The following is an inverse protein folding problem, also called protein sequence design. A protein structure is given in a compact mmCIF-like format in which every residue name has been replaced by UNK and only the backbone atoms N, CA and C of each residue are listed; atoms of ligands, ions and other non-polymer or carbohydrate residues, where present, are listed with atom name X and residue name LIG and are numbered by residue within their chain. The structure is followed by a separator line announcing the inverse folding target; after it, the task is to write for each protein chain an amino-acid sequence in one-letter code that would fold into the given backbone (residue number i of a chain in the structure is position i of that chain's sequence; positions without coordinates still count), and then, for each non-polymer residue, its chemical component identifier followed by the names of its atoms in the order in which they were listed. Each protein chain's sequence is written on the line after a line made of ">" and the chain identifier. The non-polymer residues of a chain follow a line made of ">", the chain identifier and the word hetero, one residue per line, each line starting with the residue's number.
data_IF_195778338979
#
_entry.id   IF_195778338979
#
_cell.length_a   1.000
_cell.length_b   1.000
_cell.length_c   1.000
_cell.angle_alpha   90.00
_cell.angle_beta   90.00
_cell.angle_gamma   90.00
#
_symmetry.space_group_name_H-M   'P 1'
#
loop_
_entity.id
_entity.type
_entity.pdbx_description
1 polymer ?
#
# COMPACT_ATOMS: atom_id res chain seq x y z
N UNK A 1 -18.80 17.14 -25.24
CA UNK A 1 -17.35 17.62 -25.02
C UNK A 1 -16.98 17.63 -24.03
N UNK A 2 -15.83 17.30 -23.54
CA UNK A 2 -15.33 17.58 -22.63
C UNK A 2 -14.26 18.73 -21.95
N UNK A 3 -14.55 19.81 -21.33
CA UNK A 3 -14.42 20.88 -21.34
C UNK A 3 -12.50 21.00 -21.00
N UNK A 4 -11.92 21.70 -22.12
CA UNK A 4 -10.44 21.69 -22.08
C UNK A 4 -9.47 21.56 -20.82
N UNK A 5 -10.23 22.41 -19.66
CA UNK A 5 -10.03 22.31 -18.43
C UNK A 5 -9.62 21.03 -17.43
N UNK A 6 -10.42 19.85 -17.25
CA UNK A 6 -9.99 18.87 -16.60
C UNK A 6 -9.29 17.51 -17.16
N UNK A 7 -8.57 18.06 -18.33
CA UNK A 7 -7.92 17.09 -18.73
C UNK A 7 -6.27 17.14 -18.62
N UNK A 8 -5.52 15.54 -18.08
CA UNK A 8 -4.68 15.41 -17.85
C UNK A 8 -3.21 15.96 -19.00
N UNK A 9 -2.19 15.92 -18.21
CA UNK A 9 -1.25 16.69 -19.43
C UNK A 9 -0.29 15.53 -19.24
N UNK A 10 0.56 15.60 -20.55
CA UNK A 10 1.58 14.69 -21.05
C UNK A 10 2.94 15.81 -21.67
N UNK A 11 4.18 14.93 -21.20
CA UNK A 11 5.22 15.54 -22.10
C UNK A 11 5.28 15.44 -23.66
N UNK A 12 5.42 16.43 -24.65
CA UNK A 12 5.42 16.12 -25.93
C UNK A 12 6.86 15.26 -25.97
N UNK A 13 6.91 14.47 -27.04
CA UNK A 13 8.14 14.19 -27.87
C UNK A 13 8.83 13.31 -26.91
N UNK A 14 8.42 12.70 -25.78
CA UNK A 14 8.68 11.61 -24.53
C UNK A 14 7.45 10.45 -24.16
N UNK A 15 8.37 9.37 -24.09
CA UNK A 15 7.61 8.40 -23.94
C UNK A 15 6.77 8.23 -22.90
N UNK A 16 5.45 8.14 -23.05
CA UNK A 16 4.45 7.61 -22.17
C UNK A 16 5.22 7.21 -20.45
N UNK A 17 5.13 8.25 -19.44
CA UNK A 17 5.47 7.55 -18.40
C UNK A 17 7.13 7.75 -17.68
N UNK A 18 7.37 8.56 -18.63
CA UNK A 18 9.22 9.02 -18.28
C UNK A 18 8.89 10.16 -17.98
N UNK A 19 9.69 10.62 -17.25
CA UNK A 19 10.37 12.20 -16.73
C UNK A 19 11.12 12.64 -17.61
N UNK A 20 11.24 13.75 -18.20
CA UNK A 20 12.67 14.35 -18.78
C UNK A 20 13.40 14.28 -18.23
N UNK A 21 15.19 14.16 -18.76
CA UNK A 21 16.29 14.47 -17.90
C UNK A 21 16.67 16.16 -17.74
N UNK A 22 16.09 16.46 -18.38
CA UNK A 22 16.40 18.05 -18.65
C UNK A 22 14.94 18.94 -18.59
N UNK A 23 14.78 20.00 -17.55
CA UNK A 23 13.86 20.79 -17.04
C UNK A 23 13.20 21.63 -18.04
N UNK A 24 12.02 21.60 -18.58
CA UNK A 24 11.16 22.08 -19.20
C UNK A 24 10.97 21.82 -20.80
N UNK A 25 10.66 20.41 -21.11
CA UNK A 25 10.08 19.49 -21.72
C UNK A 25 8.52 20.31 -22.34
N UNK A 26 8.25 20.48 -23.13
CA UNK A 26 6.52 20.85 -23.59
C UNK A 26 5.83 19.83 -23.17
N UNK A 27 4.61 20.61 -23.14
CA UNK A 27 3.54 19.66 -22.13
C UNK A 27 2.66 19.64 -23.31
N UNK A 28 1.72 18.85 -23.67
CA UNK A 28 0.45 18.44 -24.51
C UNK A 28 -0.66 17.96 -23.44
N UNK A 29 -2.22 18.08 -24.00
CA UNK A 29 -3.61 17.60 -23.13
C UNK A 29 -3.58 16.33 -23.47
N UNK A 30 -4.02 14.96 -22.75
CA UNK A 30 -4.48 13.76 -23.01
C UNK A 30 -5.68 14.48 -24.17
N UNK A 31 -6.13 13.24 -24.81
CA UNK A 31 -7.19 13.38 -25.94
C UNK A 31 -8.94 13.22 -24.80
N UNK A 32 -8.40 12.04 -23.67
CA UNK A 32 -9.73 12.39 -22.52
C UNK A 32 -9.56 13.32 -21.62
N UNK A 33 -9.95 12.34 -20.83
CA UNK A 33 -9.77 13.01 -19.02
C UNK A 33 -8.13 12.70 -18.45
N UNK A 34 -7.33 11.12 -18.87
CA UNK A 34 -6.30 11.10 -18.65
C UNK A 34 -6.00 10.15 -20.01
N UNK A 35 -4.68 9.92 -19.85
CA UNK A 35 -4.28 9.04 -20.53
C UNK A 35 -4.60 7.50 -20.55
N UNK A 36 -5.23 6.62 -21.65
CA UNK A 36 -5.68 5.89 -21.67
C UNK A 36 -4.86 4.38 -22.79
N UNK A 37 -3.43 5.25 -23.13
CA UNK A 37 -2.67 3.80 -23.78
C UNK A 37 -2.14 2.54 -22.66
N UNK A 38 -1.92 2.00 -23.03
CA UNK A 38 -1.35 0.65 -22.41
C UNK A 38 0.13 1.20 -21.64
N UNK A 39 0.10 1.07 -20.25
CA UNK A 39 1.60 1.23 -19.75
C UNK A 39 2.58 -0.04 -20.03
N UNK A 40 3.66 0.44 -19.99
CA UNK A 40 4.53 -0.66 -19.73
C UNK A 40 5.18 -1.07 -18.61
N UNK A 41 5.19 -2.76 -18.87
CA UNK A 41 5.57 -3.11 -17.29
C UNK A 41 6.25 -2.78 -16.44
N UNK A 42 6.50 -1.93 -14.98
CA UNK A 42 7.44 -2.15 -14.53
C UNK A 42 7.69 -2.85 -12.88
N UNK A 43 8.94 -3.46 -12.96
CA UNK A 43 9.15 -4.39 -12.10
C UNK A 43 9.46 -4.03 -10.72
N UNK A 44 9.80 -2.30 -10.75
CA UNK A 44 9.46 -1.62 -9.19
C UNK A 44 8.72 -0.71 -9.11
N UNK A 45 8.18 -0.45 -7.80
CA UNK A 45 7.38 0.53 -7.58
C UNK A 45 8.02 2.12 -8.23
N UNK A 46 7.54 3.29 -8.53
CA UNK A 46 7.93 4.60 -8.75
C UNK A 46 8.68 4.84 -8.00
N UNK A 47 10.12 5.11 -8.72
CA UNK A 47 11.05 5.96 -7.56
C UNK A 47 10.36 7.34 -6.64
N UNK A 48 10.65 7.06 -5.37
CA UNK A 48 10.09 7.73 -4.27
C UNK A 48 8.67 8.40 -4.50
N UNK A 49 8.12 6.96 -4.35
CA UNK A 49 6.81 7.26 -4.63
C UNK A 49 6.31 5.87 -3.62
N UNK A 50 5.72 7.11 -1.86
CA UNK A 50 5.17 6.03 -1.27
C UNK A 50 4.16 5.08 -1.49
N UNK A 51 3.36 4.11 -0.97
CA UNK A 51 2.29 3.35 -0.93
C UNK A 51 1.18 4.18 -1.41
N UNK A 52 0.98 4.94 -0.25
CA UNK A 52 -0.18 6.06 -0.18
C UNK A 52 -0.20 7.48 -1.45
N UNK A 53 0.51 7.76 -1.51
CA UNK A 53 0.86 8.66 -3.19
C UNK A 53 0.51 7.71 -3.91
N UNK A 54 1.08 6.52 -4.13
CA UNK A 54 0.83 5.81 -4.93
C UNK A 54 -0.70 5.63 -5.61
N UNK A 55 -1.90 5.53 -4.35
CA UNK A 55 -3.26 5.44 -4.61
C UNK A 55 -3.69 6.43 -5.64
N UNK A 56 -3.53 8.10 -4.48
CA UNK A 56 -3.70 9.23 -4.78
C UNK A 56 -3.22 9.73 -6.68
N UNK A 57 -1.97 9.18 -6.60
CA UNK A 57 -1.52 9.62 -8.43
C UNK A 57 -2.74 8.78 -9.01
N UNK A 58 -3.56 7.26 -8.72
CA UNK A 58 -4.26 6.75 -9.59
C UNK A 58 -5.45 7.34 -10.02
N UNK A 59 -6.09 7.68 -9.35
CA UNK A 59 -7.57 8.71 -9.20
C UNK A 59 -7.98 10.19 -8.49
N UNK A 60 -6.46 10.77 -8.16
CA UNK A 60 -6.56 11.94 -7.42
C UNK A 60 -7.09 11.55 -5.76
N UNK A 61 -7.67 10.61 -5.07
CA UNK A 61 -8.41 10.30 -4.22
C UNK A 61 -7.25 9.88 -2.92
N UNK A 62 -7.45 10.09 -1.63
CA UNK A 62 -6.58 9.47 -0.39
C UNK A 62 -7.42 8.63 -0.02
N UNK A 63 -7.85 6.97 -0.32
CA UNK A 63 -8.64 6.59 0.19
C UNK A 63 -8.32 5.62 1.52
N UNK A 64 -8.96 5.42 2.49
CA UNK A 64 -8.68 4.59 3.66
C UNK A 64 -7.50 4.04 3.62
N UNK A 65 -8.00 2.89 2.54
CA UNK A 65 -6.97 1.94 2.03
C UNK A 65 -5.55 2.20 1.75
N UNK A 66 -5.09 3.49 1.36
CA UNK A 66 -4.38 3.96 1.07
C UNK A 66 -3.72 4.14 2.45
N UNK A 67 -4.13 5.03 3.91
CA UNK A 67 -4.12 5.17 4.80
C UNK A 67 -3.53 3.63 5.82
N UNK A 68 -3.94 2.74 5.46
CA UNK A 68 -4.05 1.40 6.27
C UNK A 68 -3.00 0.83 5.32
N UNK A 69 -2.01 0.67 3.92
CA UNK A 69 -1.39 0.08 3.48
C UNK A 69 -0.01 1.64 3.79
N UNK A 70 -0.55 2.59 4.18
CA UNK A 70 0.75 3.14 4.73
C UNK A 70 1.55 3.18 6.08
N UNK A 71 0.83 2.24 7.02
CA UNK A 71 1.03 2.46 7.86
C UNK A 71 1.45 0.82 8.09
N UNK A 72 1.31 -0.04 7.33
CA UNK A 72 1.72 -1.57 6.95
C UNK A 72 3.26 -0.95 6.43
N UNK A 73 3.33 0.00 5.36
CA UNK A 73 4.70 0.21 5.27
C UNK A 73 5.50 0.86 6.22
N UNK A 74 5.36 1.43 7.06
CA UNK A 74 5.95 2.35 8.17
C UNK A 74 6.48 0.76 9.08
N UNK A 75 5.50 0.25 9.26
CA UNK A 75 5.41 -1.15 10.10
C UNK A 75 6.94 -2.34 9.77
N UNK A 76 6.46 -2.31 8.46
CA UNK A 76 7.48 -3.15 7.07
C UNK A 76 8.79 -2.27 7.58
N UNK A 77 8.99 -0.95 7.39
CA UNK A 77 9.75 -0.35 7.32
C UNK A 77 11.05 -0.07 8.35
N UNK A 78 9.95 -0.70 9.92
CA UNK A 78 10.84 -1.34 11.07
C UNK A 78 10.55 0.33 11.80
N UNK A 79 9.67 1.44 11.56
CA UNK A 79 9.29 2.33 12.36
C UNK A 79 8.44 2.31 13.82
N UNK A 80 7.57 0.72 13.47
CA UNK A 80 6.86 0.11 14.86
C UNK A 80 6.35 -1.19 14.43
N UNK A 81 6.11 -2.16 15.49
CA UNK A 81 5.93 -3.50 15.20
C UNK A 81 4.34 -3.74 15.88
N UNK A 82 3.83 -4.67 14.79
CA UNK A 82 2.45 -4.97 15.52
C UNK A 82 2.24 -6.27 15.92
N UNK A 83 1.87 -6.51 17.15
CA UNK A 83 1.65 -8.16 17.74
C UNK A 83 0.69 -8.11 17.96
N UNK A 84 -0.38 -9.28 17.59
CA UNK A 84 -1.66 -9.73 17.92
C UNK A 84 -1.71 -10.09 19.75
N UNK A 85 -2.45 -9.80 20.19
CA UNK A 85 -2.59 -9.96 21.76
C UNK A 85 -4.12 -9.98 22.16
N UNK A 86 -4.41 -11.59 22.56
CA UNK A 86 -5.65 -11.86 22.29
C UNK A 86 -5.76 -11.58 21.01
N UNK A 87 -7.63 -10.24 21.51
CA UNK A 87 -8.85 -10.14 20.46
C UNK A 87 -7.94 -9.00 19.82
N UNK A 88 -6.98 -8.29 20.63
CA UNK A 88 -6.33 -6.82 20.42
C UNK A 88 -4.92 -6.67 19.72
N UNK A 89 -4.24 -5.71 19.50
CA UNK A 89 -3.35 -5.12 18.21
C UNK A 89 -2.58 -4.48 19.27
N UNK A 90 -1.26 -4.87 19.79
CA UNK A 90 -0.49 -4.05 20.48
C UNK A 90 0.41 -3.96 19.23
N UNK A 91 0.51 -2.24 19.15
CA UNK A 91 1.47 -1.31 18.64
C UNK A 91 2.86 -1.13 19.53
N UNK A 92 4.00 -1.55 19.08
CA UNK A 92 5.35 -0.99 19.87
C UNK A 92 6.15 -0.38 19.30
N UNK A 93 6.81 0.80 19.05
CA UNK A 93 7.19 1.40 18.71
C UNK A 93 8.94 1.24 18.83
N UNK A 94 9.61 1.03 16.93
CA UNK A 94 11.00 0.49 17.37
C UNK A 94 12.16 1.54 17.07
N UNK A 95 11.72 2.87 17.16
CA UNK A 95 12.83 3.84 17.13
C UNK A 95 11.93 5.53 17.29
N UNK A 96 13.02 6.46 17.48
CA UNK A 96 12.72 7.82 17.85
C UNK A 96 11.78 7.73 16.24
N UNK A 97 10.78 8.81 16.39
CA UNK A 97 10.31 9.37 15.10
C UNK A 97 11.33 10.72 14.99
N UNK A 98 11.67 10.58 13.98
CA UNK A 98 12.64 11.92 13.17
C UNK A 98 12.29 11.93 12.10
N UNK A 99 11.64 13.23 11.92
CA UNK A 99 11.06 13.88 11.07
C UNK A 99 11.73 14.06 9.88
N UNK A 100 13.03 14.33 9.48
CA UNK A 100 13.65 14.32 8.20
C UNK A 100 13.59 12.88 7.66
N UNK A 101 13.39 11.93 8.32
CA UNK A 101 13.66 10.62 7.91
C UNK A 101 12.11 9.93 7.48
N UNK A 102 11.07 10.69 7.19
CA UNK A 102 9.87 11.09 7.43
C UNK A 102 9.02 11.85 6.33
N UNK A 103 7.81 11.38 5.50
CA UNK A 103 6.81 12.23 5.23
C UNK A 103 6.35 12.87 6.09
N UNK A 104 5.69 14.58 6.03
CA UNK A 104 4.25 14.46 6.91
C UNK A 104 3.60 14.13 7.19
N UNK A 105 3.15 13.23 6.68
CA UNK A 105 2.10 12.57 6.60
C UNK A 105 2.05 11.54 7.18
N UNK A 106 3.60 10.70 7.32
CA UNK A 106 4.04 9.74 7.82
C UNK A 106 4.11 9.97 9.67
N UNK A 107 4.78 11.24 9.79
CA UNK A 107 4.50 11.98 11.24
C UNK A 107 3.39 12.44 11.61
N UNK A 108 2.82 12.72 11.07
CA UNK A 108 1.09 12.88 11.34
C UNK A 108 0.47 11.46 11.75
N UNK A 109 0.32 10.30 11.07
CA UNK A 109 0.54 8.97 11.57
C UNK A 109 0.81 8.18 13.02
N UNK A 110 2.14 8.28 12.57
CA UNK A 110 2.68 7.79 13.91
C UNK A 110 3.01 8.49 15.24
N UNK A 111 2.89 9.57 15.42
CA UNK A 111 2.12 10.75 16.21
C UNK A 111 0.80 10.53 16.56
N UNK A 112 -0.06 10.41 15.59
CA UNK A 112 -1.06 9.62 16.25
C UNK A 112 -1.54 8.35 16.63
N UNK A 113 -0.88 7.85 16.24
CA UNK A 113 -0.58 6.19 16.92
C UNK A 113 -0.10 6.12 18.35
N UNK A 114 0.77 7.02 18.24
CA UNK A 114 1.70 6.76 19.36
C UNK A 114 1.52 8.44 20.70
N UNK A 115 0.09 8.56 21.14
CA UNK A 115 -0.03 9.61 21.70
C UNK A 115 0.86 9.79 22.84
N UNK A 116 1.57 11.31 23.02
CA UNK A 116 2.48 11.30 24.27
C UNK A 116 3.62 10.86 24.18
N UNK A 117 4.15 10.37 23.05
CA UNK A 117 5.65 9.19 23.09
C UNK A 117 5.36 7.90 23.92
N UNK A 118 4.22 7.47 24.07
CA UNK A 118 4.01 5.94 24.13
C UNK A 118 5.44 5.16 23.39
N UNK A 119 5.73 3.91 23.75
CA UNK A 119 6.67 3.27 23.11
C UNK A 119 6.04 2.05 23.04
N UNK A 120 4.82 1.98 23.81
CA UNK A 120 3.72 0.85 24.06
C UNK A 120 2.44 0.97 23.81
N UNK A 121 1.55 0.70 23.16
CA UNK A 121 -0.15 1.06 22.99
C UNK A 121 -0.64 0.00 22.52
N UNK A 122 -2.20 -0.17 22.68
CA UNK A 122 -2.75 -1.17 22.36
C UNK A 122 -3.97 -0.35 20.96
N UNK A 123 -4.22 -1.05 20.25
CA UNK A 123 -4.86 -0.41 18.94
C UNK A 123 -6.25 0.13 19.46
N UNK A 124 -7.23 -0.84 20.25
CA UNK A 124 -8.18 -0.73 21.11
C UNK A 124 -8.20 0.67 21.48
N UNK A 125 -7.48 1.27 22.08
CA UNK A 125 -7.14 1.96 23.19
C UNK A 125 -6.90 3.95 22.40
N UNK A 126 -6.10 4.04 21.26
CA UNK A 126 -6.02 4.31 20.39
C UNK A 126 -6.49 5.23 19.28
N UNK A 127 -7.25 4.30 18.95
CA UNK A 127 -8.85 4.32 18.11
C UNK A 127 -9.69 5.37 18.19
N UNK A 128 -10.16 5.56 19.29
CA UNK A 128 -11.28 6.51 19.98
C UNK A 128 -10.69 7.81 19.52
N UNK A 129 -9.18 8.14 19.35
CA UNK A 129 -8.40 9.30 19.26
C UNK A 129 -7.99 9.53 17.70
N UNK A 130 -8.31 8.53 16.89
CA UNK A 130 -7.12 8.78 15.37
C UNK A 130 -7.82 9.57 14.36
N UNK A 131 -9.17 9.57 15.11
CA UNK A 131 -10.30 10.46 13.60
C UNK A 131 -9.21 11.75 13.14
N UNK A 132 -8.50 12.27 14.09
CA UNK A 132 -8.44 13.72 13.67
C UNK A 132 -7.15 13.49 13.20
N UNK A 133 -6.03 12.87 14.03
CA UNK A 133 -4.92 12.35 13.17
C UNK A 133 -4.80 11.60 11.27
N UNK A 134 -5.93 10.43 11.46
CA UNK A 134 -6.24 10.28 10.20
C UNK A 134 -6.48 11.09 8.97
N UNK A 135 -7.04 12.05 9.85
CA UNK A 135 -7.75 13.57 8.88
C UNK A 135 -6.96 14.49 8.12
N UNK A 136 -5.46 14.43 8.89
CA UNK A 136 -4.67 15.61 9.26
C UNK A 136 -3.72 14.74 8.32
N UNK A 137 -3.42 13.62 8.33
CA UNK A 137 -2.70 12.33 7.65
C UNK A 137 -2.48 12.75 6.17
N UNK A 138 -4.29 12.63 5.91
CA UNK A 138 -4.60 12.33 4.75
C UNK A 138 -4.80 14.42 4.03
N UNK A 139 -4.52 15.01 4.73
CA UNK A 139 -4.38 16.86 4.05
C UNK A 139 -3.03 16.58 3.90
N UNK A 140 -2.01 16.09 4.45
CA UNK A 140 -0.40 16.06 4.30
C UNK A 140 -0.30 15.33 2.92
N UNK A 141 -0.46 14.09 2.49
CA UNK A 141 -1.12 13.44 1.60
C UNK A 141 -1.32 14.77 0.23
N UNK A 142 -2.27 15.16 -0.08
CA UNK A 142 -2.77 16.43 -0.78
C UNK A 142 -1.83 17.35 -1.02
N UNK A 143 -1.07 17.44 0.22
CA UNK A 143 -0.28 18.53 -0.08
C UNK A 143 1.23 18.23 -0.76
N UNK A 144 1.45 16.89 -0.51
CA UNK A 144 2.36 16.39 -0.99
C UNK A 144 2.40 16.05 -2.42
N UNK A 145 1.06 15.43 -2.51
CA UNK A 145 1.28 15.47 -4.55
C UNK A 145 1.37 17.00 -5.32
N UNK A 146 0.88 18.09 -4.68
CA UNK A 146 0.77 19.27 -5.41
C UNK A 146 2.19 19.77 -4.89
N UNK A 147 3.39 19.61 -3.64
CA UNK A 147 4.45 19.84 -3.52
C UNK A 147 5.36 18.77 -4.62
N UNK A 148 5.36 17.73 -5.09
CA UNK A 148 5.89 17.20 -5.73
C UNK A 148 5.56 17.54 -7.52
N UNK A 149 4.64 18.04 -7.53
CA UNK A 149 4.49 18.45 -8.66
C UNK A 149 3.14 18.09 -9.61
N UNK A 150 2.47 16.72 -8.89
CA UNK A 150 2.10 15.90 -9.79
C UNK A 150 0.27 16.42 -9.75
N UNK A 151 -0.24 17.28 -9.26
CA UNK A 151 -0.73 17.98 -9.31
C UNK A 151 -0.97 20.29 -9.27
N UNK A 152 -0.90 20.45 -9.74
CA UNK A 152 -1.31 22.41 -10.10
C UNK A 152 -2.11 22.93 -8.31
N UNK A 153 -2.60 21.98 -7.69
CA UNK A 153 -3.52 22.36 -6.98
C UNK A 153 -4.13 21.60 -5.88
N UNK A 154 -4.48 21.45 -4.63
CA UNK A 154 -5.34 20.44 -4.00
C UNK A 154 -6.20 19.87 -5.05
N UNK A 155 -6.08 18.12 -4.78
CA UNK A 155 -6.92 17.35 -5.79
C UNK A 155 -8.96 17.63 -5.70
N UNK A 156 -8.92 17.76 -4.47
CA UNK A 156 -10.11 17.84 -3.66
C UNK A 156 -10.99 19.52 -4.16
N UNK A 157 -10.41 20.48 -4.18
CA UNK A 157 -10.60 21.86 -4.60
C UNK A 157 -11.77 21.81 -6.12
N UNK A 158 -11.47 20.46 -6.83
CA UNK A 158 -12.21 20.58 -8.08
C UNK A 158 -13.52 19.92 -8.03
N UNK A 159 -14.01 19.64 -6.71
CA UNK A 159 -15.04 18.66 -6.14
C UNK A 159 -15.89 19.05 -5.67
N UNK A 160 -16.50 20.49 -5.78
CA UNK A 160 -17.38 21.32 -4.95
C UNK A 160 -19.17 21.10 -5.23
N UNK A 161 -19.03 19.73 -5.71
CA UNK A 161 -20.55 19.61 -5.94
C UNK A 161 -20.44 17.81 -6.80
N UNK A 162 -20.88 16.98 -6.17
CA UNK A 162 -20.99 15.78 -7.04
C UNK A 162 -21.55 15.59 -8.29
N UNK A 163 -22.15 16.78 -8.32
CA UNK A 163 -22.99 16.71 -10.05
C UNK A 163 -21.77 17.46 -10.86
N UNK A 164 -20.96 18.74 -10.90
CA UNK A 164 -20.20 19.14 -11.38
C UNK A 164 -18.83 18.53 -11.76
N UNK A 165 -18.46 18.56 -12.83
CA UNK A 165 -17.29 17.65 -13.84
C UNK A 165 -16.37 18.87 -13.78
N UNK A 166 -15.87 18.63 -12.72
CA UNK A 166 -14.73 19.53 -12.81
C UNK A 166 -13.61 18.73 -11.64
N UNK A 167 -12.72 17.14 -12.18
CA UNK A 167 -11.69 17.01 -11.48
C UNK A 167 -10.07 18.03 -11.90
N UNK A 168 -9.11 18.22 -10.78
CA UNK A 168 -8.49 18.60 -10.94
C UNK A 168 -7.31 18.05 -11.89
N UNK A 169 -7.08 18.43 -13.00
CA UNK A 169 -6.07 17.64 -14.06
C UNK A 169 -4.72 17.21 -13.18
N UNK A 170 -3.63 15.64 -13.72
CA UNK A 170 -2.97 16.12 -13.14
C UNK A 170 -1.85 17.36 -14.53
N UNK A 171 -0.47 17.61 -13.69
CA UNK A 171 0.75 17.76 -14.59
C UNK A 171 1.33 16.42 -15.48
N UNK A 172 2.37 16.82 -16.61
CA UNK A 172 2.62 16.28 -16.97
C UNK A 172 3.68 14.87 -16.16
N UNK A 173 4.15 15.64 -15.11
CA UNK A 173 4.94 14.79 -14.41
C UNK A 173 3.77 13.81 -13.36
N UNK A 174 3.16 14.52 -13.16
CA UNK A 174 1.82 13.97 -12.47
C UNK A 174 1.40 12.93 -13.35
N UNK A 175 1.32 12.81 -14.57
CA UNK A 175 0.24 11.76 -15.58
C UNK A 175 1.76 10.89 -15.54
N UNK A 176 2.87 11.10 -16.13
CA UNK A 176 4.51 10.14 -16.29
C UNK A 176 4.13 8.90 -15.13
N UNK A 177 3.79 9.92 -13.18
CA UNK A 177 3.96 8.74 -12.31
C UNK A 177 2.99 7.94 -12.19
N UNK A 178 1.92 8.04 -12.73
CA UNK A 178 0.50 7.26 -12.57
C UNK A 178 0.65 6.62 -13.61
N UNK A 179 1.31 6.45 -14.86
CA UNK A 179 1.61 6.05 -16.21
C UNK A 179 2.78 5.05 -15.65
N UNK A 180 3.89 5.01 -14.72
CA UNK A 180 4.32 4.26 -14.01
C UNK A 180 3.66 3.29 -12.92
N UNK A 181 3.03 4.22 -11.99
CA UNK A 181 1.85 3.23 -11.38
C UNK A 181 1.37 2.30 -11.71
N UNK A 182 0.40 2.11 -12.63
CA UNK A 182 -0.61 1.84 -13.69
C UNK A 182 0.96 0.14 -14.10
N UNK A 183 2.02 0.77 -14.24
CA UNK A 183 2.74 -0.17 -15.11
C UNK A 183 3.54 -1.06 -14.11
N UNK A 184 3.48 -0.23 -12.75
CA UNK A 184 4.09 -1.61 -11.51
C UNK A 184 2.91 -2.33 -11.10
N UNK A 185 1.78 -1.53 -11.00
CA UNK A 185 0.11 -2.43 -10.57
C UNK A 185 0.17 -3.72 -11.79
N UNK A 186 -0.17 -3.42 -13.01
CA UNK A 186 0.58 -4.41 -14.17
C UNK A 186 1.05 -5.71 -13.66
N UNK A 187 2.43 -5.18 -13.12
CA UNK A 187 3.31 -5.98 -12.79
C UNK A 187 3.05 -7.20 -11.95
N UNK A 188 2.42 -6.59 -10.46
CA UNK A 188 1.65 -7.23 -9.77
C UNK A 188 0.44 -7.71 -10.01
N UNK A 189 -0.42 -7.92 -10.95
CA UNK A 189 -1.68 -8.61 -11.84
C UNK A 189 -1.36 -9.47 -12.64
N UNK A 190 0.04 -9.32 -13.11
CA UNK A 190 0.63 -10.10 -13.99
C UNK A 190 1.59 -11.36 -13.38
N UNK A 191 2.54 -11.22 -12.61
CA UNK A 191 3.51 -11.44 -11.87
C UNK A 191 3.07 -13.23 -11.73
N UNK A 192 4.13 -13.84 -12.43
CA UNK A 192 3.92 -15.36 -12.39
C UNK A 192 5.37 -15.83 -11.17
N UNK A 193 4.56 -16.70 -10.28
CA UNK A 193 5.40 -17.20 -8.95
C UNK A 193 7.04 -17.86 -9.68
N UNK A 194 6.75 -18.61 -11.10
CA UNK A 194 7.86 -19.19 -11.80
C UNK A 194 9.27 -18.13 -12.13
N UNK A 195 8.91 -16.84 -11.93
CA UNK A 195 9.49 -15.97 -12.42
C UNK A 195 10.53 -15.15 -11.47
N UNK A 196 9.74 -15.66 -10.09
CA UNK A 196 10.27 -15.17 -8.61
C UNK A 196 11.18 -16.11 -7.94
N UNK A 197 12.89 -15.56 -7.99
CA UNK A 197 13.85 -16.18 -7.12
C UNK A 197 12.70 -16.47 -5.31
N UNK A 198 12.82 -17.79 -4.68
CA UNK A 198 13.09 -18.28 -3.29
C UNK A 198 13.34 -17.23 -2.03
N UNK A 199 14.75 -16.76 -2.67
CA UNK A 199 15.87 -16.06 -2.09
C UNK A 199 14.93 -14.84 -1.62
N UNK A 200 14.16 -14.41 -2.70
CA UNK A 200 13.92 -13.02 -3.31
C UNK A 200 12.22 -12.88 -2.80
N UNK A 201 11.93 -13.62 -2.50
CA UNK A 201 10.18 -13.36 -2.06
C UNK A 201 9.96 -13.13 -0.58
N UNK A 202 10.67 -13.42 -0.27
CA UNK A 202 10.91 -12.64 0.84
C UNK A 202 10.46 -11.26 1.34
N UNK A 203 11.48 -10.93 0.71
CA UNK A 203 12.21 -8.96 0.21
C UNK A 203 10.70 -8.60 -0.64
N UNK A 204 10.46 -9.12 -1.77
CA UNK A 204 9.56 -8.44 -2.80
C UNK A 204 7.95 -8.50 -2.20
N UNK A 205 7.93 -10.06 -1.19
CA UNK A 205 6.57 -9.55 -0.51
C UNK A 205 6.52 -8.60 0.17
N UNK A 206 7.42 -8.39 1.39
CA UNK A 206 7.12 -7.38 2.49
C UNK A 206 7.46 -6.07 1.28
N UNK A 207 7.98 -5.47 0.20
CA UNK A 207 8.58 -4.52 -0.29
C UNK A 207 7.15 -4.15 -0.61
N UNK A 208 6.62 -5.23 -1.41
CA UNK A 208 5.43 -4.93 -2.45
C UNK A 208 4.04 -4.65 -2.10
N UNK A 209 3.73 -5.76 -0.84
CA UNK A 209 2.61 -6.03 0.00
C UNK A 209 1.72 -4.24 0.23
N UNK A 210 1.99 -3.46 0.71
CA UNK A 210 2.14 -2.15 0.92
C UNK A 210 1.27 -1.13 -0.34
N UNK A 211 1.54 -1.56 -1.67
CA UNK A 211 1.35 -1.31 -2.74
C UNK A 211 0.21 -2.01 -3.11
N UNK A 212 0.11 -3.74 -3.67
CA UNK A 212 -0.82 -4.38 -3.50
C UNK A 212 -2.24 -4.11 -2.90
N UNK A 213 -2.17 -3.77 -1.60
CA UNK A 213 -3.34 -3.63 -0.84
C UNK A 213 -3.81 -2.11 -1.21
N UNK A 214 -3.21 -0.99 -1.71
CA UNK A 214 -3.59 0.03 -2.49
C UNK A 214 -4.28 -0.23 -3.58
N UNK A 215 -3.43 -1.09 -4.78
CA UNK A 215 -4.22 -1.50 -5.66
C UNK A 215 -5.10 -2.28 -5.72
N UNK A 216 -5.48 -2.81 -4.67
CA UNK A 216 -6.49 -3.94 -4.36
C UNK A 216 -6.14 -5.43 -4.61
N UNK A 217 -5.25 -5.92 -4.94
CA UNK A 217 -4.41 -6.69 -5.17
C UNK A 217 -4.09 -7.72 -4.31
N UNK A 218 -4.01 -7.37 -3.08
CA UNK A 218 -2.78 -8.07 -1.89
C UNK A 218 -2.97 -9.29 -2.08
N UNK A 219 -4.70 -10.00 -2.05
CA UNK A 219 -4.64 -11.81 -1.90
C UNK A 219 -3.99 -12.06 -2.81
N UNK A 220 -3.77 -11.79 -4.35
CA UNK A 220 -3.50 -12.05 -5.19
C UNK A 220 -1.72 -12.36 -5.12
N UNK A 221 -1.23 -11.07 -4.81
CA UNK A 221 0.17 -11.20 -4.59
C UNK A 221 0.60 -12.02 -3.52
N UNK A 222 -0.28 -12.18 -2.54
CA UNK A 222 0.03 -13.14 -1.73
C UNK A 222 -0.24 -14.69 -2.11
N UNK A 223 -1.12 -14.88 -2.62
CA UNK A 223 -1.11 -15.75 -3.64
C UNK A 223 0.33 -16.44 -4.29
N UNK A 224 0.81 -15.40 -5.08
CA UNK A 224 1.87 -15.82 -6.15
C UNK A 224 2.92 -16.10 -4.97
N UNK A 225 3.52 -15.47 -3.76
CA UNK A 225 4.60 -15.50 -2.79
C UNK A 225 4.41 -17.09 -2.73
N UNK A 226 3.08 -17.19 -2.40
CA UNK A 226 2.30 -18.04 -1.46
C UNK A 226 2.94 -19.46 -2.31
N UNK A 227 2.34 -19.62 -3.43
CA UNK A 227 3.34 -20.56 -4.70
C UNK A 227 4.59 -20.86 -4.93
N UNK A 228 5.34 -19.45 -5.03
CA UNK A 228 6.99 -19.26 -5.36
C UNK A 228 7.63 -20.54 -3.92
N UNK A 229 6.84 -20.23 -2.46
CA UNK A 229 7.31 -21.36 -1.43
C UNK A 229 7.24 -22.59 -1.48
N UNK A 230 5.69 -23.01 -2.24
CA UNK A 230 5.14 -24.10 -2.10
C UNK A 230 5.98 -25.04 -3.55
N UNK A 231 6.27 -24.25 -4.48
CA UNK A 231 7.38 -24.64 -5.14
C UNK A 231 8.70 -25.02 -5.13
N UNK A 232 9.62 -24.73 -4.24
CA UNK A 232 10.62 -25.26 -3.27
C UNK A 232 10.55 -25.95 -2.66
N UNK A 233 9.37 -26.02 -2.00
CA UNK A 233 9.52 -27.37 -1.12
C UNK A 233 10.02 -29.31 -1.45
N UNK A 234 11.03 -29.02 -1.93
CA UNK A 234 12.30 -30.05 -1.65
C UNK A 234 13.42 -29.41 -0.69
N UNK A 235 12.92 -28.62 -0.04
CA UNK A 235 14.16 -27.92 0.99
C UNK A 235 13.33 -27.64 2.33
N UNK A 236 14.29 -28.51 3.22
CA UNK A 236 13.61 -28.49 5.14
C UNK A 236 13.14 -27.34 5.62
N UNK A 237 12.02 -27.31 6.30
CA UNK A 237 11.11 -25.85 6.23
C UNK A 237 12.14 -25.38 7.41
N UNK A 238 13.47 -25.61 8.01
CA UNK A 238 14.52 -25.12 8.78
C UNK A 238 15.11 -23.75 7.78
N UNK A 239 15.59 -24.49 6.73
CA UNK A 239 16.22 -23.66 5.85
C UNK A 239 15.05 -22.02 5.26
N UNK A 240 14.35 -22.23 5.19
CA UNK A 240 12.99 -21.28 4.72
C UNK A 240 12.87 -20.49 6.15
N UNK A 241 12.99 -21.02 7.27
CA UNK A 241 13.11 -19.82 8.39
C UNK A 241 14.50 -19.66 8.59
N UNK A 242 15.52 -20.07 8.34
CA UNK A 242 16.78 -19.58 8.61
C UNK A 242 16.93 -18.62 7.47
N UNK A 243 16.56 -18.67 6.26
CA UNK A 243 16.38 -17.28 5.70
C UNK A 243 15.88 -15.86 5.73
N UNK A 244 14.02 -16.18 6.26
CA UNK A 244 13.56 -15.16 7.00
C UNK A 244 14.59 -14.98 8.33
N UNK A 245 14.98 -15.69 8.82
CA UNK A 245 15.91 -15.50 10.35
C UNK A 245 16.59 -14.32 9.94
N UNK A 246 17.59 -14.11 8.87
CA UNK A 246 18.58 -13.52 8.69
C UNK A 246 18.32 -11.49 8.56
N UNK A 247 16.72 -11.20 8.56
CA UNK A 247 15.74 -10.06 8.49
C UNK A 247 15.12 -10.29 9.81
N UNK A 248 15.91 -9.38 10.58
CA UNK A 248 15.09 -9.61 12.30
C UNK A 248 13.56 -8.71 12.09
N UNK A 249 13.80 -8.01 10.86
CA UNK A 249 12.42 -7.13 11.19
C UNK A 249 11.30 -8.13 10.56
N UNK A 250 11.76 -8.71 9.22
CA UNK A 250 10.84 -10.10 8.44
C UNK A 250 10.47 -11.35 9.77
N UNK A 251 11.62 -11.45 10.35
CA UNK A 251 11.26 -12.25 11.79
C UNK A 251 10.33 -12.24 12.72
N UNK A 252 10.46 -10.55 13.32
CA UNK A 252 9.11 -10.20 14.39
C UNK A 252 7.76 -9.73 13.59
N UNK A 253 7.66 -10.10 12.50
CA UNK A 253 6.60 -10.16 11.52
C UNK A 253 5.94 -11.40 11.57
N UNK A 254 6.83 -11.89 11.38
CA UNK A 254 6.79 -13.66 10.99
C UNK A 254 6.57 -14.00 12.08
N UNK A 255 7.05 -13.79 13.50
CA UNK A 255 6.68 -14.70 14.47
C UNK A 255 5.48 -14.12 15.42
N UNK A 256 4.98 -13.26 14.99
CA UNK A 256 3.36 -12.54 14.66
C UNK A 256 2.60 -13.13 13.64
N UNK A 257 2.71 -13.71 12.87
CA UNK A 257 1.93 -14.64 11.75
C UNK A 257 2.24 -15.96 11.50
N UNK A 258 3.23 -16.75 12.22
CA UNK A 258 3.78 -17.44 11.90
C UNK A 258 4.46 -18.86 12.97
N UNK A 259 3.16 -19.46 13.37
CA UNK A 259 3.59 -20.89 13.62
C UNK A 259 3.80 -21.65 12.53
N UNK A 260 5.11 -22.09 12.22
CA UNK A 260 5.99 -22.66 10.89
C UNK A 260 5.08 -23.68 10.39
N UNK A 261 4.39 -24.19 10.74
CA UNK A 261 3.14 -25.20 9.94
C UNK A 261 2.10 -25.32 9.30
N UNK A 262 2.02 -23.59 9.41
CA UNK A 262 0.70 -22.96 8.74
C UNK A 262 1.06 -21.48 8.20
N UNK A 263 1.63 -21.55 6.91
CA UNK A 263 1.61 -20.59 5.53
C UNK A 263 -0.04 -20.30 4.97
N UNK A 264 -1.23 -21.06 5.46
CA UNK A 264 -2.67 -20.26 5.92
C UNK A 264 -2.72 -19.88 6.85
N UNK A 265 -2.23 -19.45 8.14
CA UNK A 265 -2.53 -18.74 9.15
C UNK A 265 -1.73 -17.24 9.06
N UNK A 266 -1.05 -17.43 8.32
CA UNK A 266 -0.07 -15.25 8.12
C UNK A 266 -1.69 -14.67 7.03
N UNK A 267 -2.23 -15.77 6.47
CA UNK A 267 -3.42 -14.95 5.56
C UNK A 267 -4.02 -14.18 6.49
N UNK A 268 -4.34 -15.25 7.26
CA UNK A 268 -5.87 -14.99 8.18
C UNK A 268 -5.07 -13.72 9.57
N UNK A 269 -3.94 -13.99 9.84
CA UNK A 269 -3.86 -12.92 10.75
C UNK A 269 -3.68 -11.67 10.50
N UNK A 270 -3.01 -11.81 8.98
CA UNK A 270 -2.88 -10.15 8.14
C UNK A 270 -4.54 -9.69 8.11
N UNK A 271 -4.97 -10.64 7.27
CA UNK A 271 -6.59 -10.42 7.25
C UNK A 271 -7.44 -9.69 8.40
N UNK A 272 -7.48 -10.85 9.58
CA UNK A 272 -8.12 -10.07 10.87
C UNK A 272 -7.45 -8.45 11.14
N UNK A 273 -5.80 -8.30 10.96
CA UNK A 273 -5.24 -7.39 11.44
C UNK A 273 -6.24 -6.14 10.35
N UNK A 274 -5.75 -6.29 8.83
CA UNK A 274 -6.89 -5.28 8.15
C UNK A 274 -8.20 -5.36 7.96
N UNK A 275 -9.15 -6.30 8.68
CA UNK A 275 -10.75 -5.93 9.03
C UNK A 275 -10.54 -5.24 10.24
N UNK A 276 -9.06 -5.39 11.51
CA UNK A 276 -9.90 -4.46 12.69
C UNK A 276 -9.17 -2.92 12.16
N UNK A 277 -8.39 -2.89 11.60
CA UNK A 277 -7.40 -1.65 11.18
C UNK A 277 -8.60 -0.88 9.98
N UNK A 278 -9.34 -1.94 9.22
CA UNK A 278 -10.76 -1.44 8.32
C UNK A 278 -11.51 -0.76 9.07
N UNK A 279 -12.14 -1.64 10.30
CA UNK A 279 -12.85 -0.60 11.32
C UNK A 279 -12.20 0.37 12.10
N UNK A 280 -11.33 0.65 12.12
CA UNK A 280 -10.09 2.03 12.54
C UNK A 280 -10.29 3.21 11.25
N UNK A 281 -10.72 2.70 10.12
CA UNK A 281 -10.77 3.62 9.19
C UNK A 281 -12.32 4.10 8.76
N UNK A 282 -13.37 2.99 9.01
CA UNK A 282 -14.60 3.20 8.93
C UNK A 282 -15.58 4.69 10.18
N UNK A 283 -14.40 5.34 10.45
CA UNK A 283 -14.95 6.44 11.10
C UNK A 283 -15.97 7.87 10.55
N UNK A 284 -16.94 7.22 10.19
CA UNK A 284 -17.94 8.01 10.39
C UNK A 284 -18.98 8.26 8.93
N UNK A 285 -18.72 7.92 8.09
CA UNK A 285 -19.14 8.25 6.41
C UNK A 285 -19.24 7.27 5.12
N UNK A 286 -20.42 6.13 5.61
CA UNK A 286 -20.82 5.40 4.54
C UNK A 286 -19.67 5.14 3.30
N UNK A 287 -18.72 4.78 3.56
CA UNK A 287 -17.89 3.92 2.83
C UNK A 287 -17.57 2.49 2.72
N UNK A 288 -18.51 1.64 2.25
CA UNK A 288 -18.55 0.31 2.41
C UNK A 288 -17.40 0.26 1.40
N UNK A 289 -16.47 -1.34 1.52
CA UNK A 289 -16.03 -1.72 1.16
C UNK A 289 -14.27 -2.31 1.03
N UNK A 290 -14.08 -1.64 2.41
CA UNK A 290 -12.84 -2.62 3.19
C UNK A 290 -12.82 -3.84 3.26
N UNK A 291 -13.80 -4.08 4.28
CA UNK A 291 -14.52 -5.67 4.90
C UNK A 291 -14.55 -6.51 3.65
N UNK A 292 -15.00 -6.06 2.71
CA UNK A 292 -15.90 -6.97 1.54
C UNK A 292 -14.04 -6.98 0.70
N UNK A 293 -13.34 -6.17 0.65
CA UNK A 293 -12.05 -6.45 -0.27
C UNK A 293 -11.19 -7.47 1.00
N UNK A 294 -11.17 -7.61 1.91
CA UNK A 294 -10.25 -8.05 2.86
C UNK A 294 -11.00 -9.60 3.24
N UNK A 295 -12.32 -9.87 2.90
CA UNK A 295 -13.31 -11.28 3.20
C UNK A 295 -12.79 -12.20 2.44
N UNK A 296 -12.20 -11.52 1.14
CA UNK A 296 -11.92 -12.55 0.27
C UNK A 296 -10.22 -13.35 0.40
N UNK A 297 -9.83 -12.04 1.28
CA UNK A 297 -8.12 -12.40 1.94
C UNK A 297 -8.36 -13.78 3.01
N UNK A 298 -9.57 -13.64 3.80
CA UNK A 298 -10.02 -14.68 4.97
C UNK A 298 -10.62 -16.12 4.24
N UNK A 299 -11.59 -16.06 2.93
CA UNK A 299 -11.97 -17.21 2.29
C UNK A 299 -11.15 -18.05 1.86
N UNK A 300 -9.44 -17.07 0.93
CA UNK A 300 -8.90 -18.46 0.48
C UNK A 300 -8.17 -18.89 1.20
N UNK A 301 -7.73 -18.79 3.13
CA UNK A 301 -7.54 -19.40 3.95
C UNK A 301 -8.45 -20.26 4.88
N UNK A 302 -9.50 -20.18 4.51
CA UNK A 302 -11.02 -20.59 4.87
C UNK A 302 -10.95 -22.24 4.36
N UNK A 303 -10.79 -21.79 2.81
CA UNK A 303 -11.03 -22.88 1.73
C UNK A 303 -10.00 -23.99 1.88
N UNK A 304 -8.54 -23.96 2.51
CA UNK A 304 -7.54 -25.11 2.78
C UNK A 304 -8.16 -25.72 4.27
N UNK A 305 -8.63 -27.06 3.95
CA UNK A 305 -9.02 -27.76 5.30
C UNK A 305 -7.03 -28.57 5.60
N UNK A 306 -6.84 -27.50 6.19
CA UNK A 306 -5.45 -27.84 6.95
C UNK A 306 -4.92 -29.02 7.88
N UNK A 307 -6.14 -29.65 8.44
CA UNK A 307 -6.22 -30.24 9.15
C UNK A 307 -5.98 -31.95 8.20
N UNK A 308 -6.16 -31.99 7.50
CA UNK A 308 -5.91 -33.12 6.66
C UNK A 308 -4.96 -33.52 6.02
N UNK A 309 -4.09 -33.04 5.97
CA UNK A 309 -2.60 -32.83 5.73
C UNK A 309 -1.61 -34.03 6.90
N UNK A 310 -2.23 -33.97 8.25
CA UNK A 310 -1.13 -33.93 9.12
C UNK A 310 -1.69 -35.60 9.81
N UNK A 311 -2.49 -36.18 9.14
CA UNK A 311 -2.49 -37.41 10.23
C UNK A 311 -1.65 -38.67 9.62
N UNK A 312 -0.31 -38.72 10.33
CA UNK A 312 0.52 -39.83 9.84
C UNK A 312 1.28 -39.81 11.50
#
# INVERSE_FOLDING_TARGET
>A
MIPRRGRDELYLDVTPGLVPTEGDAPTTRVRGREWKGEAAVQFHPPRGVAPALSGTVLDGVVDPRDLAAMMIDLSLRGWFSLRKQDDDWQLELQRAIIASELSPAEVVLLQGLFPGQAETVLLSQVKPGLAQPLRACRDELYREVVQQGWYRRDPRRGRLARLVKGRVPRTARGSAVRIQTLGFRRYLETAEASQIRFEEAADQFSRYLPYAMVFGIADRWAGVIGEVVRRQQLVDSASVAAEFASDPMAWYLLDGLVDMAELGAAGVELAGMLGDMGGLLDLGAGLGGIGDAFDGLGDFFDGFDLFDLFDF
#
